data_IF_174618891305
#
_entry.id   IF_174618891305
#
_cell.length_a   1.000
_cell.length_b   1.000
_cell.length_c   1.000
_cell.angle_alpha   90.00
_cell.angle_beta   90.00
_cell.angle_gamma   90.00
#
_symmetry.space_group_name_H-M   'P 1'
#
loop_
_entity.id
_entity.type
_entity.pdbx_description
1 polymer ?
#
# COMPACT_ATOMS: atom_id res chain seq x y z
N UNK A 1 6.05 18.51 18.22
CA UNK A 1 5.12 17.74 18.36
C UNK A 1 3.56 17.99 17.68
N UNK A 2 3.59 16.87 16.19
CA UNK A 2 3.08 17.17 14.83
C UNK A 2 1.03 17.72 15.49
N UNK A 3 0.78 18.48 14.42
CA UNK A 3 -0.87 18.42 14.39
C UNK A 3 -1.52 17.60 13.70
N UNK A 4 -0.85 16.54 13.47
CA UNK A 4 -1.41 14.67 13.22
C UNK A 4 -2.02 14.48 14.58
N UNK A 5 -0.89 14.88 15.22
CA UNK A 5 -1.25 13.78 16.80
C UNK A 5 -2.60 14.14 17.77
N UNK A 6 -2.58 15.57 17.10
CA UNK A 6 -3.83 16.09 17.58
C UNK A 6 -4.91 16.31 17.20
N UNK A 7 -5.20 15.40 16.05
CA UNK A 7 -6.54 15.37 15.21
C UNK A 7 -6.93 13.96 15.75
N UNK A 8 -6.10 13.20 15.96
CA UNK A 8 -6.30 11.28 16.75
C UNK A 8 -7.15 11.71 17.92
N UNK A 9 -6.65 12.46 18.93
CA UNK A 9 -6.51 12.40 19.98
C UNK A 9 -8.39 13.04 20.45
N UNK A 10 -9.01 14.13 19.42
CA UNK A 10 -10.12 14.72 19.88
C UNK A 10 -11.28 14.32 19.41
N UNK A 11 -11.46 13.06 18.85
CA UNK A 11 -12.33 12.31 18.03
C UNK A 11 -12.84 11.21 18.43
N UNK A 12 -11.78 10.71 19.80
CA UNK A 12 -12.10 9.49 20.50
C UNK A 12 -12.37 9.90 21.82
N UNK A 13 -13.44 10.43 22.62
CA UNK A 13 -13.91 11.00 23.69
C UNK A 13 -13.61 9.43 24.93
N UNK A 14 -12.57 9.46 25.61
CA UNK A 14 -12.25 8.57 26.70
C UNK A 14 -12.51 9.33 27.77
N UNK A 15 -13.46 8.17 28.37
CA UNK A 15 -14.34 7.83 29.23
C UNK A 15 -13.93 7.05 29.94
N UNK A 16 -13.33 6.53 31.51
CA UNK A 16 -13.06 5.47 32.25
C UNK A 16 -13.76 4.12 32.09
N UNK A 17 -13.21 2.90 32.13
CA UNK A 17 -13.03 1.60 31.93
C UNK A 17 -14.40 1.02 32.54
N UNK A 18 -14.79 0.29 31.94
CA UNK A 18 -15.94 -0.80 32.01
C UNK A 18 -14.92 -1.97 31.94
N UNK A 19 -14.93 -2.72 33.40
CA UNK A 19 -14.50 -4.06 33.64
C UNK A 19 -14.13 -5.06 32.17
N UNK A 20 -12.70 -5.48 32.17
CA UNK A 20 -11.98 -6.36 31.07
C UNK A 20 -13.16 -7.55 30.78
N UNK A 21 -14.19 -7.60 29.45
CA UNK A 21 -14.90 -8.27 29.01
C UNK A 21 -13.67 -10.23 28.93
N UNK A 22 -14.28 -10.94 29.62
CA UNK A 22 -13.69 -12.80 29.35
C UNK A 22 -12.74 -12.68 28.26
N UNK A 23 -12.07 -13.16 28.26
CA UNK A 23 -11.46 -13.51 26.47
C UNK A 23 -12.17 -14.22 26.15
N UNK A 24 -12.50 -13.93 25.12
CA UNK A 24 -13.35 -14.84 23.72
C UNK A 24 -12.56 -16.44 23.84
N UNK A 25 -13.21 -17.06 23.75
CA UNK A 25 -12.66 -18.77 23.02
C UNK A 25 -12.09 -18.56 21.91
N UNK A 26 -10.99 -19.00 22.46
CA UNK A 26 -9.89 -19.31 20.79
C UNK A 26 -10.79 -20.08 19.64
N UNK A 27 -11.54 -19.93 19.20
CA UNK A 27 -12.25 -20.93 18.01
C UNK A 27 -11.20 -21.89 17.46
N UNK A 28 -11.78 -23.00 17.39
CA UNK A 28 -11.04 -23.67 16.86
C UNK A 28 -11.06 -23.82 14.91
N UNK A 29 -9.58 -24.03 14.64
CA UNK A 29 -9.04 -23.56 13.22
C UNK A 29 -9.80 -24.62 12.90
N UNK A 30 -11.00 -23.58 11.59
CA UNK A 30 -11.52 -24.55 10.81
C UNK A 30 -10.36 -24.55 9.67
N UNK A 31 -10.84 -25.78 9.09
CA UNK A 31 -9.45 -26.16 7.96
C UNK A 31 -10.46 -25.41 6.59
N UNK A 32 -9.93 -23.99 6.20
CA UNK A 32 -10.07 -23.64 5.27
C UNK A 32 -8.60 -23.28 4.64
N UNK A 33 -8.87 -23.53 3.36
CA UNK A 33 -7.97 -23.69 2.55
C UNK A 33 -7.06 -22.11 2.37
N UNK A 34 -5.61 -22.06 2.10
CA UNK A 34 -5.46 -20.70 1.70
C UNK A 34 -5.93 -20.41 -0.10
N UNK A 35 -6.44 -19.64 0.10
CA UNK A 35 -6.69 -18.85 -1.42
C UNK A 35 -5.43 -17.64 -2.32
N UNK A 36 -5.21 -18.31 -3.22
CA UNK A 36 -4.62 -17.56 -3.93
C UNK A 36 -5.27 -16.26 -4.60
N UNK A 37 -5.26 -14.86 -4.69
CA UNK A 37 -5.57 -14.07 -5.12
C UNK A 37 -4.76 -13.77 -6.42
N UNK A 38 -5.56 -13.38 -7.53
CA UNK A 38 -4.63 -12.65 -8.88
C UNK A 38 -5.73 -11.69 -8.90
N UNK A 39 -5.02 -9.85 -8.83
CA UNK A 39 -5.51 -8.71 -9.70
C UNK A 39 -5.16 -8.75 -11.13
N UNK A 40 -6.39 -8.56 -11.75
CA UNK A 40 -6.24 -8.17 -13.52
C UNK A 40 -6.24 -6.61 -13.25
N UNK A 41 -5.17 -6.43 -13.86
CA UNK A 41 -4.88 -4.41 -13.40
C UNK A 41 -4.73 -3.97 -15.19
N UNK A 42 -5.57 -2.95 -15.06
CA UNK A 42 -5.03 -1.87 -15.84
C UNK A 42 -4.16 -1.30 -15.92
N UNK A 43 -3.41 -1.29 -16.47
CA UNK A 43 -1.80 -0.33 -16.54
C UNK A 43 -1.99 0.52 -17.71
N UNK A 44 -1.78 2.58 -16.83
CA UNK A 44 -1.77 3.15 -17.62
C UNK A 44 -0.90 3.95 -17.13
N UNK A 45 0.33 4.60 -18.26
CA UNK A 45 1.14 5.07 -18.24
C UNK A 45 1.22 6.59 -18.95
N UNK A 46 1.30 7.94 -18.04
CA UNK A 46 1.22 9.16 -18.74
C UNK A 46 2.58 9.65 -18.96
N UNK A 47 2.69 9.47 -20.65
CA UNK A 47 4.34 9.91 -20.89
C UNK A 47 4.13 10.52 -22.20
N UNK A 48 3.99 11.52 -21.72
CA UNK A 48 3.63 13.15 -22.95
C UNK A 48 4.87 13.27 -23.42
N UNK A 49 4.45 13.31 -24.83
CA UNK A 49 5.28 14.17 -25.49
C UNK A 49 5.93 15.37 -25.83
N UNK A 50 7.42 15.33 -25.33
CA UNK A 50 8.30 16.55 -24.62
C UNK A 50 8.61 17.83 -26.04
N UNK A 51 9.77 16.79 -27.28
CA UNK A 51 9.49 17.53 -28.13
C UNK A 51 8.15 16.73 -29.56
N UNK A 52 7.89 17.50 -30.18
CA UNK A 52 6.66 17.38 -30.97
C UNK A 52 7.56 17.18 -32.42
N UNK A 53 8.79 17.74 -32.74
CA UNK A 53 9.37 17.46 -33.87
C UNK A 53 10.21 16.27 -33.62
N UNK A 54 10.73 15.69 -32.93
CA UNK A 54 11.40 14.73 -32.61
C UNK A 54 10.64 13.13 -32.22
N UNK A 55 9.51 13.43 -31.72
CA UNK A 55 8.91 12.78 -30.72
C UNK A 55 8.74 11.76 -29.33
N UNK A 56 9.88 12.88 -29.11
CA UNK A 56 10.75 12.40 -27.71
C UNK A 56 10.01 12.29 -26.59
N UNK A 57 9.78 11.19 -25.53
CA UNK A 57 8.98 11.16 -24.92
C UNK A 57 9.57 11.56 -23.59
N UNK A 58 8.66 12.05 -22.47
CA UNK A 58 9.32 12.46 -20.88
C UNK A 58 9.81 11.20 -20.20
N UNK A 59 9.66 9.79 -20.54
CA UNK A 59 10.76 9.17 -20.31
C UNK A 59 11.88 8.69 -20.79
N UNK A 60 12.38 9.43 -22.21
CA UNK A 60 13.46 9.18 -22.97
C UNK A 60 14.37 10.52 -22.06
N UNK A 61 13.96 11.78 -21.73
CA UNK A 61 14.36 12.72 -21.28
C UNK A 61 15.55 12.55 -20.31
N UNK A 62 14.98 11.71 -19.13
CA UNK A 62 15.08 12.34 -17.82
C UNK A 62 15.84 11.12 -17.02
N UNK A 63 16.54 9.59 -17.73
CA UNK A 63 16.84 8.72 -17.48
C UNK A 63 16.47 8.41 -16.12
N UNK A 64 15.28 8.14 -16.01
CA UNK A 64 14.24 8.27 -15.03
C UNK A 64 13.92 6.44 -15.53
N UNK A 65 13.09 5.53 -14.46
CA UNK A 65 13.29 3.89 -14.49
C UNK A 65 12.07 4.03 -16.01
N UNK A 66 12.20 2.78 -16.73
CA UNK A 66 11.42 2.19 -17.52
C UNK A 66 10.28 1.38 -16.98
N UNK A 67 9.03 2.17 -17.00
CA UNK A 67 7.75 1.67 -16.19
C UNK A 67 7.44 -0.03 -16.64
N UNK A 68 8.21 -0.31 -17.72
CA UNK A 68 7.94 -1.53 -17.81
C UNK A 68 8.55 -2.67 -16.73
N UNK A 69 10.13 -2.09 -17.04
CA UNK A 69 11.19 -3.05 -15.69
C UNK A 69 10.95 -2.45 -14.16
N UNK A 70 9.91 -1.56 -13.85
CA UNK A 70 9.21 -0.88 -12.84
C UNK A 70 7.75 -2.07 -12.54
N UNK A 71 7.13 -2.60 -13.27
CA UNK A 71 6.01 -3.35 -13.08
C UNK A 71 6.45 -4.82 -12.84
N UNK A 72 7.43 -5.14 -13.66
CA UNK A 72 7.90 -6.47 -13.84
C UNK A 72 8.62 -6.63 -12.66
N UNK A 73 9.65 -5.37 -11.71
CA UNK A 73 10.00 -5.76 -10.64
C UNK A 73 9.45 -6.10 -9.40
N UNK A 74 8.28 -4.70 -9.45
CA UNK A 74 7.44 -5.24 -8.46
C UNK A 74 6.26 -6.11 -8.65
N UNK A 75 5.54 -6.58 -9.47
CA UNK A 75 5.05 -7.84 -9.89
C UNK A 75 6.16 -9.46 -9.21
N UNK A 76 6.97 -8.84 -9.72
CA UNK A 76 7.97 -10.14 -9.41
C UNK A 76 7.80 -10.28 -7.70
N UNK A 77 8.55 -8.68 -7.31
CA UNK A 77 8.56 -9.13 -6.01
C UNK A 77 7.58 -9.54 -4.95
N UNK A 78 6.01 -8.69 -5.64
CA UNK A 78 4.90 -9.48 -5.11
C UNK A 78 4.48 -10.93 -4.75
N UNK A 79 5.04 -11.42 -5.85
CA UNK A 79 4.78 -13.22 -5.73
C UNK A 79 4.92 -13.58 -5.41
N UNK A 80 7.03 -13.48 -5.06
CA UNK A 80 7.84 -13.87 -3.96
C UNK A 80 7.42 -13.56 -2.70
N UNK A 81 7.20 -12.56 -2.54
CA UNK A 81 7.39 -11.85 -0.73
C UNK A 81 5.87 -12.64 -0.21
N UNK A 82 5.01 -12.54 -0.96
CA UNK A 82 3.50 -13.25 -0.29
C UNK A 82 3.90 -15.08 -0.71
N UNK A 83 4.69 -15.53 -0.93
CA UNK A 83 5.02 -17.01 -0.96
C UNK A 83 4.01 -17.40 -2.23
N UNK A 84 3.65 -16.87 -3.24
CA UNK A 84 2.25 -17.25 -3.97
C UNK A 84 1.26 -16.83 -4.09
N UNK A 85 0.91 -15.94 -2.75
CA UNK A 85 -0.40 -15.89 -2.52
C UNK A 85 -1.18 -14.66 -2.99
N UNK A 86 -0.34 -13.91 -3.60
CA UNK A 86 -0.82 -12.43 -4.22
C UNK A 86 0.18 -12.65 -5.95
N UNK A 87 -0.56 -12.26 -6.66
CA UNK A 87 -0.01 -12.05 -8.26
C UNK A 87 -0.95 -10.75 -8.87
N UNK A 88 0.17 -10.36 -9.59
CA UNK A 88 -1.18 -9.18 -11.01
C UNK A 88 -1.16 -9.98 -11.97
N UNK A 89 -2.08 -9.83 -12.81
CA UNK A 89 -1.75 -10.11 -14.43
C UNK A 89 -2.28 -8.62 -15.31
N UNK A 90 -1.43 -8.22 -15.68
CA UNK A 90 -1.99 -7.07 -15.95
C UNK A 90 -2.77 -6.88 -17.91
N UNK A 91 -4.21 -7.01 -17.61
CA UNK A 91 -4.41 -7.36 -18.62
C UNK A 91 -4.93 -6.52 -19.57
N UNK A 92 -4.82 -5.23 -20.00
CA UNK A 92 -4.79 -4.06 -20.89
C UNK A 92 -3.51 -2.95 -19.98
N UNK A 93 -2.47 -2.20 -20.82
CA UNK A 93 -1.49 -1.76 -20.96
C UNK A 93 -2.11 0.08 -21.69
N UNK A 94 -1.93 0.95 -21.52
CA UNK A 94 -2.48 1.98 -22.62
C UNK A 94 -1.27 3.16 -21.87
N UNK A 95 -0.75 3.64 -22.86
CA UNK A 95 0.03 5.05 -22.76
C UNK A 95 -0.61 6.21 -23.43
N UNK A 96 -0.73 7.03 -22.27
CA UNK A 96 -1.42 8.02 -23.05
C UNK A 96 -0.41 9.75 -22.91
N UNK A 97 -0.39 10.00 -24.14
CA UNK A 97 0.30 11.14 -24.52
C UNK A 97 0.01 12.26 -23.87
N UNK A 98 -0.18 12.38 -22.80
CA UNK A 98 -0.80 13.55 -22.05
C UNK A 98 0.12 13.53 -20.65
N UNK A 99 -0.34 14.95 -20.30
CA UNK A 99 -0.44 15.21 -18.77
C UNK A 99 -1.36 15.05 -18.33
N UNK A 100 -1.78 14.51 -16.83
CA UNK A 100 -3.34 13.81 -16.40
C UNK A 100 -4.03 15.70 -15.78
N UNK A 101 -5.04 15.59 -15.88
CA UNK A 101 -5.92 16.87 -15.60
C UNK A 101 -5.75 16.94 -13.99
N UNK A 102 -5.53 17.63 -13.79
CA UNK A 102 -5.45 18.03 -12.44
C UNK A 102 -6.84 18.81 -11.92
N UNK A 103 -7.58 18.76 -10.51
CA UNK A 103 -8.77 19.11 -10.10
C UNK A 103 -9.37 20.51 -10.11
N UNK A 104 -8.65 21.13 -10.56
CA UNK A 104 -8.66 22.60 -11.27
C UNK A 104 -9.19 22.30 -12.97
N UNK A 105 -8.98 21.68 -13.29
CA UNK A 105 -8.62 21.23 -14.72
C UNK A 105 -7.41 21.97 -15.50
N UNK A 106 -6.39 22.11 -14.45
CA UNK A 106 -5.12 22.62 -15.09
C UNK A 106 -4.67 21.38 -16.21
N UNK A 107 -3.64 21.99 -17.05
CA UNK A 107 -2.76 20.14 -17.66
C UNK A 107 -1.46 20.94 -17.90
N UNK A 108 -0.64 20.74 -17.11
CA UNK A 108 0.83 20.61 -17.42
C UNK A 108 0.81 21.13 -19.34
N UNK A 109 2.00 21.64 -19.98
CA UNK A 109 2.18 21.59 -21.28
C UNK A 109 4.27 21.40 -20.79
N UNK A 110 4.57 20.79 -22.00
CA UNK A 110 5.88 20.35 -21.80
C UNK A 110 7.21 21.29 -21.26
N UNK A 111 6.44 22.11 -21.62
CA UNK A 111 7.58 23.62 -21.33
C UNK A 111 7.22 24.15 -19.90
N UNK A 112 6.32 24.09 -19.41
CA UNK A 112 5.57 24.67 -18.20
C UNK A 112 6.17 23.54 -17.34
N UNK A 113 5.66 22.36 -17.45
CA UNK A 113 6.35 21.19 -16.82
C UNK A 113 7.80 21.15 -16.39
N UNK A 114 8.59 21.39 -17.63
CA UNK A 114 9.88 21.14 -17.66
C UNK A 114 10.90 22.60 -16.51
N UNK A 115 9.80 23.56 -16.29
CA UNK A 115 10.23 25.41 -15.72
C UNK A 115 9.77 24.71 -14.23
N UNK A 116 8.98 23.96 -13.87
CA UNK A 116 8.21 23.34 -12.75
C UNK A 116 9.67 22.44 -12.03
N UNK A 117 9.85 21.21 -13.15
CA UNK A 117 10.43 20.20 -12.02
C UNK A 117 12.04 21.15 -12.01
N UNK A 118 12.67 22.22 -13.07
CA UNK A 118 13.68 22.64 -12.49
C UNK A 118 13.73 23.61 -11.56
N UNK A 119 12.45 24.36 -10.73
CA UNK A 119 12.40 25.03 -9.59
C UNK A 119 12.27 26.45 -10.37
N UNK A 120 12.52 27.09 -12.13
CA UNK A 120 12.39 27.98 -12.61
C UNK A 120 10.38 28.69 -11.97
N UNK A 121 9.92 28.04 -11.92
CA UNK A 121 8.29 28.34 -11.46
C UNK A 121 8.07 27.51 -10.82
N UNK A 122 7.23 27.81 -9.54
CA UNK A 122 6.68 27.16 -8.16
C UNK A 122 5.84 25.63 -9.05
N UNK A 123 5.82 24.49 -8.58
CA UNK A 123 4.65 23.39 -9.19
C UNK A 123 3.48 24.25 -9.20
N UNK A 124 2.35 23.54 -9.69
CA UNK A 124 0.74 24.29 -10.12
C UNK A 124 0.32 24.09 -8.69
N UNK A 125 -0.83 24.28 -8.54
CA UNK A 125 -1.80 24.27 -7.02
C UNK A 125 -3.38 24.32 -7.21
N UNK A 126 -3.73 23.92 -7.10
CA UNK A 126 -4.12 22.62 -6.22
C UNK A 126 -3.25 21.35 -7.38
N UNK A 127 -2.52 20.79 -6.93
CA UNK A 127 -1.81 19.39 -7.21
C UNK A 127 -2.26 18.19 -7.49
N UNK A 128 -3.32 18.06 -6.96
CA UNK A 128 -4.26 16.32 -6.93
C UNK A 128 -4.88 16.23 -8.52
N UNK A 129 -4.10 15.25 -8.79
CA UNK A 129 -5.11 14.52 -10.54
C UNK A 129 -6.90 14.52 -10.21
N UNK A 130 -7.11 15.13 -11.35
CA UNK A 130 -8.24 14.80 -11.40
C UNK A 130 -8.57 13.16 -11.46
N UNK A 131 -8.94 12.21 -10.48
CA UNK A 131 -9.33 10.65 -10.52
C UNK A 131 -10.64 10.82 -11.65
N UNK A 132 -11.67 11.85 -11.35
CA UNK A 132 -12.91 11.35 -11.94
C UNK A 132 -12.89 11.74 -13.49
N UNK A 133 -11.74 12.00 -13.75
CA UNK A 133 -11.82 12.41 -15.21
C UNK A 133 -10.85 11.31 -15.83
N UNK A 134 -10.26 10.68 -15.16
CA UNK A 134 -9.08 9.61 -15.28
C UNK A 134 -10.53 8.32 -15.07
N UNK A 135 -11.34 8.59 -14.27
CA UNK A 135 -12.47 7.16 -14.32
C UNK A 135 -13.26 7.57 -15.85
N UNK A 136 -13.62 8.29 -16.08
CA UNK A 136 -14.84 8.82 -17.08
C UNK A 136 -13.77 8.59 -18.48
N UNK A 137 -12.43 8.83 -18.92
CA UNK A 137 -11.45 8.47 -20.09
C UNK A 137 -11.47 7.05 -19.94
N UNK A 138 -10.91 6.22 -19.10
CA UNK A 138 -10.88 5.40 -19.56
C UNK A 138 -11.95 4.26 -19.23
N UNK A 139 -13.02 4.24 -18.50
CA UNK A 139 -14.28 3.53 -18.82
C UNK A 139 -14.16 2.65 -17.55
N UNK A 140 -13.45 2.90 -16.28
CA UNK A 140 -12.80 2.33 -15.25
C UNK A 140 -14.04 1.44 -14.37
N UNK A 141 -15.09 2.20 -14.34
CA UNK A 141 -16.41 1.85 -13.81
C UNK A 141 -16.97 0.70 -14.18
N UNK A 142 -17.22 0.69 -15.63
CA UNK A 142 -18.04 -0.25 -16.08
C UNK A 142 -17.13 -1.74 -16.41
N UNK A 143 -15.61 -1.23 -16.43
CA UNK A 143 -14.84 -2.32 -16.65
C UNK A 143 -14.42 -2.87 -15.38
N UNK A 144 -14.80 -2.48 -13.86
CA UNK A 144 -14.96 -3.42 -12.78
C UNK A 144 -16.51 -3.88 -12.54
N UNK A 145 -17.37 -3.45 -12.98
CA UNK A 145 -18.62 -3.93 -13.19
C UNK A 145 -18.53 -5.28 -13.65
N UNK A 146 -17.75 -5.17 -15.20
CA UNK A 146 -17.97 -5.69 -15.62
C UNK A 146 -17.12 -7.27 -15.67
N UNK A 147 -16.53 -6.86 -13.92
CA UNK A 147 -15.40 -7.71 -13.87
C UNK A 147 -14.22 -8.18 -15.10
N UNK A 148 -13.92 -7.17 -15.98
CA UNK A 148 -12.89 -6.68 -16.43
C UNK A 148 -11.43 -6.51 -16.29
N UNK A 149 -11.15 -5.76 -15.07
CA UNK A 149 -10.54 -5.79 -14.25
C UNK A 149 -10.73 -5.53 -12.45
N UNK A 150 -9.89 -5.25 -11.96
CA UNK A 150 -10.18 -5.82 -10.68
C UNK A 150 -9.25 -4.79 -9.62
N UNK A 151 -8.13 -4.01 -10.44
CA UNK A 151 -7.32 -2.70 -10.17
C UNK A 151 -6.45 -2.11 -11.07
N UNK A 152 -6.49 -0.69 -10.34
CA UNK A 152 -5.66 0.12 -11.65
C UNK A 152 -4.68 0.78 -11.06
N UNK A 153 -3.25 0.58 -12.02
CA UNK A 153 -2.02 1.12 -11.82
C UNK A 153 -1.97 2.36 -12.51
N UNK A 154 -1.62 3.51 -12.37
CA UNK A 154 -1.29 4.84 -12.83
C UNK A 154 0.12 4.97 -12.76
N UNK A 155 1.11 4.92 -13.84
CA UNK A 155 2.65 5.35 -13.76
C UNK A 155 2.05 6.75 -14.25
N UNK A 156 3.40 8.03 -13.26
CA UNK A 156 3.68 9.24 -14.02
C UNK A 156 4.88 9.69 -13.65
N UNK A 157 4.46 10.95 -13.35
CA UNK A 157 6.13 11.66 -12.77
C UNK A 157 6.12 12.51 -12.18
N UNK A 158 6.72 13.11 -11.45
CA UNK A 158 7.14 14.19 -10.49
C UNK A 158 5.68 15.14 -10.88
N UNK A 159 4.58 15.58 -9.85
CA UNK A 159 3.65 16.53 -9.54
C UNK A 159 2.82 16.10 -10.86
N UNK A 160 2.62 14.76 -11.05
CA UNK A 160 1.19 14.19 -11.52
C UNK A 160 0.17 14.23 -10.90
N UNK A 161 -0.17 14.57 -9.43
CA UNK A 161 -1.74 14.69 -8.56
C UNK A 161 -1.41 12.73 -7.89
N UNK A 162 -0.83 12.42 -8.27
CA UNK A 162 -1.65 10.99 -7.81
C UNK A 162 -1.29 10.52 -6.65
N UNK A 163 -1.79 10.10 -6.01
CA UNK A 163 -2.24 9.09 -4.37
C UNK A 163 -1.19 8.07 -4.64
N UNK A 164 -0.11 7.35 -3.82
CA UNK A 164 0.02 6.10 -3.73
C UNK A 164 -0.87 4.91 -3.77
N UNK A 165 -1.68 5.25 -3.16
CA UNK A 165 -3.17 4.30 -3.09
C UNK A 165 -4.56 5.77 -3.14
N UNK A 166 -5.77 4.72 -3.79
CA UNK A 166 -6.78 5.60 -3.20
C UNK A 166 -7.93 4.44 -3.08
N UNK A 167 -9.35 4.22 -2.78
CA UNK A 167 -9.68 3.67 -3.10
C UNK A 167 -11.58 4.13 -3.51
N UNK A 168 -12.05 3.87 -4.39
CA UNK A 168 -12.95 3.45 -4.74
C UNK A 168 -14.10 2.95 -4.97
N UNK A 169 -15.43 3.23 -4.88
CA UNK A 169 -16.67 2.11 -4.96
C UNK A 169 -17.13 2.13 -3.81
N UNK A 170 -18.46 1.41 -3.79
CA UNK A 170 -19.57 1.21 -2.86
C UNK A 170 -19.05 0.67 -1.61
N UNK A 171 -18.76 1.68 -0.07
CA UNK A 171 -18.39 0.82 1.20
C UNK A 171 -16.57 1.47 0.87
N UNK A 172 -16.09 2.02 -0.18
CA UNK A 172 -14.65 2.34 0.08
C UNK A 172 -14.53 3.44 1.26
N UNK A 173 -12.91 3.03 1.91
CA UNK A 173 -12.42 2.95 2.97
C UNK A 173 -10.83 3.77 3.09
N UNK A 174 -10.48 4.27 3.88
CA UNK A 174 -9.23 5.01 3.93
C UNK A 174 -7.99 3.95 3.45
N UNK A 175 -7.54 4.49 2.17
CA UNK A 175 -6.63 3.33 1.73
C UNK A 175 -5.23 4.20 1.68
N UNK A 176 -4.30 4.90 2.47
CA UNK A 176 -3.82 5.74 2.44
C UNK A 176 -4.15 7.37 2.17
N UNK A 177 -5.32 7.21 0.97
CA UNK A 177 -6.01 8.24 0.82
C UNK A 177 -7.48 8.52 1.48
N UNK A 178 -7.94 9.02 1.20
CA UNK A 178 -9.41 9.37 1.78
C UNK A 178 -10.79 8.97 0.39
N UNK A 179 -11.27 8.01 0.95
CA UNK A 179 -11.77 7.23 -0.44
C UNK A 179 -12.92 8.55 -1.44
N UNK A 180 -12.40 7.94 -2.91
CA UNK A 180 -12.64 8.85 -4.18
C UNK A 180 -14.50 9.05 -3.92
N UNK A 181 -14.32 10.11 -3.17
CA UNK A 181 -16.23 10.72 -3.18
C UNK A 181 -16.69 10.24 -4.68
N UNK A 182 -18.20 10.56 -4.45
CA UNK A 182 -19.44 10.08 -5.96
C UNK A 182 -18.94 9.37 -6.58
N UNK A 183 -18.29 8.37 -5.53
CA UNK A 183 -18.08 6.61 -6.90
C UNK A 183 -19.07 5.48 -6.44
N UNK A 184 -20.00 5.90 -5.63
CA UNK A 184 -20.94 4.25 -4.47
C UNK A 184 -21.55 3.90 -5.89
N UNK A 185 -21.82 4.43 -6.72
CA UNK A 185 -22.68 3.66 -7.59
C UNK A 185 -22.09 2.80 -8.20
N UNK A 186 -20.89 2.25 -8.14
CA UNK A 186 -19.67 1.13 -8.41
C UNK A 186 -20.20 0.03 -7.21
N UNK A 187 -20.56 -0.86 -7.57
CA UNK A 187 -20.86 -2.03 -6.77
C UNK A 187 -20.08 -2.35 -5.58
N UNK A 188 -18.90 -3.21 -6.80
CA UNK A 188 -17.09 -3.39 -6.36
C UNK A 188 -16.41 -2.06 -6.06
N UNK A 189 -15.59 -2.49 -4.30
CA UNK A 189 -14.70 -1.58 -4.18
C UNK A 189 -13.30 -2.23 -4.84
N UNK A 190 -12.61 -1.35 -5.25
CA UNK A 190 -11.43 -1.33 -6.24
C UNK A 190 -10.32 -0.61 -6.00
N UNK A 191 -9.30 -0.39 -5.84
CA UNK A 191 -7.90 0.65 -5.52
C UNK A 191 -7.27 1.32 -6.73
N UNK A 192 -7.19 2.41 -6.70
CA UNK A 192 -6.23 3.15 -8.03
C UNK A 192 -4.57 3.09 -7.14
N UNK A 193 -3.56 2.33 -7.71
CA UNK A 193 -2.14 2.98 -7.54
C UNK A 193 -1.61 3.62 -8.29
N UNK A 194 -1.15 4.62 -7.50
CA UNK A 194 -0.39 5.85 -8.20
C UNK A 194 1.12 5.61 -8.25
N UNK A 195 2.08 5.30 -8.89
CA UNK A 195 3.10 5.20 -9.28
C UNK A 195 3.94 6.24 -9.75
N UNK A 196 4.99 6.56 -9.93
CA UNK A 196 6.06 7.16 -10.36
C UNK A 196 7.57 6.73 -11.05
N UNK A 197 7.66 6.71 -12.23
CA UNK A 197 8.68 6.32 -12.72
C UNK A 197 10.22 7.12 -12.30
N UNK A 198 10.15 8.13 -11.61
CA UNK A 198 11.45 8.53 -11.07
C UNK A 198 11.76 8.03 -10.21
N UNK A 199 10.98 7.18 -9.29
CA UNK A 199 11.71 6.67 -8.69
C UNK A 199 11.76 4.81 -8.92
N UNK A 200 11.94 4.00 -7.57
CA UNK A 200 12.41 2.60 -7.84
C UNK A 200 11.13 1.70 -7.40
N UNK A 201 11.44 0.52 -7.54
CA UNK A 201 10.70 -0.67 -6.92
C UNK A 201 10.22 -0.38 -5.57
N UNK A 202 11.75 0.36 -4.93
CA UNK A 202 11.44 0.33 -3.22
C UNK A 202 10.21 1.09 -3.12
N UNK A 203 10.71 2.09 -3.73
CA UNK A 203 8.96 3.18 -3.44
C UNK A 203 8.01 2.90 -3.85
N UNK A 204 7.20 1.69 -4.74
CA UNK A 204 6.10 1.00 -4.95
C UNK A 204 5.90 -0.36 -3.84
N UNK A 205 7.00 -0.68 -3.67
CA UNK A 205 6.41 -1.74 -2.59
C UNK A 205 6.17 -0.48 -1.25
N UNK A 206 6.71 0.40 -1.03
CA UNK A 206 6.35 1.39 0.06
C UNK A 206 4.45 1.57 0.22
N UNK A 207 3.72 1.76 -1.42
CA UNK A 207 2.94 2.46 -1.52
C UNK A 207 1.78 1.43 -1.43
N UNK A 208 2.21 -0.05 -1.75
CA UNK A 208 1.64 -1.48 -1.54
C UNK A 208 1.42 -1.24 -0.13
N UNK A 209 2.54 -1.14 1.10
CA UNK A 209 2.73 -1.40 2.55
C UNK A 209 1.93 -0.52 3.46
N UNK A 210 1.43 0.86 2.84
CA UNK A 210 0.34 1.33 3.19
C UNK A 210 -0.71 1.23 2.73
N UNK A 211 -1.19 0.62 1.86
CA UNK A 211 -2.25 -0.41 1.20
C UNK A 211 -2.66 -1.72 2.50
N UNK A 212 -1.36 -1.90 2.89
CA UNK A 212 -1.84 -3.19 3.58
C UNK A 212 -1.69 -2.87 4.71
N UNK A 213 -1.45 -1.89 5.61
CA UNK A 213 -1.45 -0.97 6.34
C UNK A 213 -3.35 -0.99 6.84
N UNK A 214 -3.47 -0.06 5.95
CA UNK A 214 -5.09 0.22 5.96
C UNK A 214 -5.87 -0.53 5.92
N UNK A 215 -5.47 -1.68 4.79
CA UNK A 215 -6.23 -2.58 4.31
C UNK A 215 -6.53 -3.44 6.05
N UNK A 216 -5.46 -4.04 6.20
CA UNK A 216 -4.99 -4.78 7.62
C UNK A 216 -5.61 -3.92 9.08
N UNK A 217 -5.72 -3.05 8.60
CA UNK A 217 -6.13 -1.82 9.82
C UNK A 217 -7.83 -1.95 9.82
N UNK A 218 -8.03 -2.21 8.96
CA UNK A 218 -10.30 -2.23 8.66
C UNK A 218 -10.40 -3.46 8.94
N UNK A 219 -9.79 -4.66 8.42
CA UNK A 219 -10.22 -5.78 8.68
C UNK A 219 -9.71 -6.41 10.03
N UNK A 220 -9.24 -6.03 10.90
CA UNK A 220 -9.17 -6.00 12.37
C UNK A 220 -9.59 -5.18 13.30
N UNK A 221 -10.34 -3.93 12.61
CA UNK A 221 -10.87 -2.95 13.14
C UNK A 221 -12.51 -3.61 14.01
N UNK A 222 -12.70 -4.60 14.28
CA UNK A 222 -13.59 -4.91 15.42
C UNK A 222 -13.13 -6.17 16.47
N UNK A 223 -11.47 -6.44 16.27
CA UNK A 223 -10.82 -7.48 17.30
C UNK A 223 -9.81 -6.70 18.09
N UNK A 224 -9.78 -7.05 19.10
CA UNK A 224 -9.02 -6.02 20.71
C UNK A 224 -8.12 -7.04 21.30
N UNK A 225 -7.47 -6.28 21.97
CA UNK A 225 -6.50 -7.22 23.08
C UNK A 225 -5.36 -8.42 22.16
N UNK A 226 -5.27 -9.61 22.47
CA UNK A 226 -4.83 -10.14 22.22
C UNK A 226 -5.41 -11.07 20.99
N UNK A 227 -6.40 -10.86 20.52
CA UNK A 227 -7.02 -11.59 19.44
C UNK A 227 -6.92 -10.48 18.51
N UNK A 228 -6.51 -9.30 18.62
CA UNK A 228 -5.70 -8.36 17.33
C UNK A 228 -4.78 -8.32 16.92
N UNK A 229 -4.38 -9.60 16.08
CA UNK A 229 -3.21 -9.68 15.73
C UNK A 229 -2.17 -8.78 14.73
N UNK A 230 -2.80 -7.76 14.46
CA UNK A 230 -2.34 -6.80 13.48
C UNK A 230 -1.71 -5.93 14.28
N UNK A 231 -2.50 -5.77 15.53
CA UNK A 231 -2.03 -4.83 16.88
C UNK A 231 -1.06 -5.43 17.62
N UNK A 232 -0.25 -6.54 17.47
CA UNK A 232 0.75 -7.29 17.37
C UNK A 232 1.70 -7.40 16.23
N UNK A 233 1.12 -8.00 15.44
CA UNK A 233 2.39 -7.92 13.96
C UNK A 233 3.24 -6.24 13.78
N UNK A 234 2.27 -5.16 13.84
CA UNK A 234 2.90 -3.50 14.07
C UNK A 234 3.52 -2.70 15.39
N UNK A 235 4.10 -4.27 15.95
CA UNK A 235 4.80 -3.51 17.36
C UNK A 235 6.08 -3.43 17.01
N UNK A 236 6.77 -2.89 17.14
CA UNK A 236 8.58 -2.11 17.36
C UNK A 236 8.63 -1.81 18.79
N UNK A 237 9.72 -1.69 18.81
CA UNK A 237 10.59 -1.56 20.62
C UNK A 237 10.55 -0.32 20.99
N UNK A 238 10.46 1.10 20.16
CA UNK A 238 10.32 2.54 21.29
C UNK A 238 8.74 2.06 20.80
N UNK A 239 7.74 1.85 20.56
CA UNK A 239 6.28 1.63 21.20
C UNK A 239 6.38 0.52 21.97
N UNK A 240 6.91 -0.65 21.59
CA UNK A 240 6.76 -1.94 22.71
C UNK A 240 7.82 -2.28 23.17
N UNK A 241 8.71 -1.78 24.13
CA UNK A 241 10.14 -2.02 24.72
C UNK A 241 9.91 -3.54 25.19
N UNK A 242 10.63 -4.08 24.60
CA UNK A 242 11.22 -5.72 24.82
C UNK A 242 10.08 -6.57 24.03
N UNK A 243 8.98 -6.04 23.31
CA UNK A 243 8.08 -6.48 22.49
C UNK A 243 8.13 -6.24 21.29
N UNK A 244 9.08 -6.29 20.50
CA UNK A 244 8.80 -6.05 19.19
C UNK A 244 8.85 -6.91 18.45
N UNK A 245 7.85 -6.78 17.19
CA UNK A 245 7.06 -7.97 16.45
C UNK A 245 7.83 -7.68 15.17
N UNK A 246 7.02 -7.16 13.73
CA UNK A 246 7.41 -7.26 12.45
C UNK A 246 7.90 -5.61 12.28
N UNK A 247 7.24 -4.92 12.63
CA UNK A 247 6.20 -3.27 13.28
C UNK A 247 5.95 -2.82 11.74
N UNK A 248 6.12 -1.40 11.50
CA UNK A 248 5.54 -0.71 10.55
C UNK A 248 6.14 -0.33 9.32
N UNK A 249 5.90 -0.13 8.09
CA UNK A 249 6.13 0.20 6.62
C UNK A 249 7.46 1.27 7.18
N UNK A 250 7.18 2.32 7.58
CA UNK A 250 8.10 3.08 8.57
C UNK A 250 9.57 3.10 9.56
N UNK A 251 8.70 1.82 10.27
CA UNK A 251 9.67 1.62 11.66
C UNK A 251 9.90 -0.33 11.43
N UNK A 252 11.49 -0.29 11.47
CA UNK A 252 11.71 -1.31 11.61
C UNK A 252 11.92 -1.81 13.22
N UNK A 253 11.77 -3.43 13.78
CA UNK A 253 11.71 -3.57 15.13
C UNK A 253 12.40 -2.56 15.86
N UNK A 254 14.35 -2.37 15.70
CA UNK A 254 14.77 -1.51 16.11
C UNK A 254 14.37 0.25 15.96
N UNK A 255 13.77 1.03 14.87
CA UNK A 255 13.61 2.02 14.64
C UNK A 255 13.11 2.98 15.61
N UNK A 256 14.40 4.21 15.54
CA UNK A 256 13.90 5.21 16.84
C UNK A 256 13.09 6.23 15.89
N UNK A 257 12.88 6.66 14.20
CA UNK A 257 12.43 7.73 14.20
C UNK A 257 12.51 7.31 12.47
N UNK A 258 11.43 7.86 11.61
CA UNK A 258 10.62 7.41 10.36
C UNK A 258 11.86 7.00 9.56
N UNK A 259 11.55 5.83 8.78
CA UNK A 259 12.71 5.73 7.56
C UNK A 259 14.28 4.83 8.73
N UNK A 260 14.05 5.01 9.68
CA UNK A 260 15.19 4.34 10.27
C UNK A 260 15.80 2.98 10.51
N UNK A 261 15.83 2.36 9.16
CA UNK A 261 16.09 1.13 8.67
C UNK A 261 17.34 0.75 8.74
N UNK A 262 18.16 1.63 8.74
CA UNK A 262 19.86 1.32 8.91
C UNK A 262 19.95 1.42 10.15
N UNK A 263 19.60 1.20 10.84
CA UNK A 263 19.65 1.32 12.42
C UNK A 263 20.44 0.07 13.21
N UNK A 264 21.72 0.12 13.46
CA UNK A 264 22.29 -0.88 14.05
C UNK A 264 22.17 -1.55 15.27
N UNK A 265 21.40 -0.91 15.97
CA UNK A 265 20.92 -1.73 17.85
C UNK A 265 20.09 -2.61 17.69
N UNK A 266 21.09 -3.19 18.20
CA UNK A 266 19.97 -4.79 18.88
C UNK A 266 18.98 -4.98 19.45
N UNK A 267 17.94 -4.96 19.02
CA UNK A 267 16.69 -5.40 20.20
C UNK A 267 15.76 -6.08 20.12
N UNK A 268 15.21 -7.25 21.47
CA UNK A 268 14.81 -8.57 21.17
C UNK A 268 13.68 -8.51 20.16
N UNK A 269 13.10 -9.08 18.96
CA UNK A 269 11.77 -9.08 17.92
C UNK A 269 11.84 -10.48 18.08
N UNK A 270 10.47 -10.57 18.26
CA UNK A 270 9.79 -11.92 17.69
C UNK A 270 9.16 -11.74 16.15
N UNK A 271 9.86 -10.64 15.43
CA UNK A 271 9.57 -11.06 13.86
C UNK A 271 9.43 -12.35 12.98
N UNK A 272 10.33 -13.24 13.37
CA UNK A 272 10.88 -14.71 12.84
C UNK A 272 9.42 -15.95 13.14
N UNK A 273 8.52 -15.27 14.42
CA UNK A 273 7.26 -16.25 14.57
C UNK A 273 6.40 -16.09 13.62
N UNK A 274 6.33 -14.92 12.65
CA UNK A 274 5.38 -14.77 12.13
C UNK A 274 5.34 -15.66 10.45
N UNK A 275 6.84 -15.89 10.40
CA UNK A 275 7.26 -17.03 9.21
C UNK A 275 6.76 -18.77 9.79
N UNK A 276 6.01 -18.39 10.92
CA UNK A 276 5.76 -19.89 11.50
C UNK A 276 4.12 -19.74 11.46
N UNK A 277 3.83 -18.76 11.49
CA UNK A 277 2.20 -18.17 11.50
C UNK A 277 1.44 -19.89 11.15
N UNK A 278 0.38 -20.01 11.71
CA UNK A 278 -0.23 -19.51 13.38
C UNK A 278 0.22 -19.87 14.40
N UNK A 279 1.64 -20.64 14.76
CA UNK A 279 2.26 -21.19 15.85
C UNK A 279 3.01 -19.87 16.27
N UNK A 280 2.87 -18.77 17.31
CA UNK A 280 3.48 -17.14 17.55
C UNK A 280 3.89 -17.43 18.54
N UNK A 281 4.19 -18.69 19.15
CA UNK A 281 4.92 -19.33 20.29
C UNK A 281 6.72 -19.15 20.79
N UNK A 282 7.10 -18.66 19.37
CA UNK A 282 8.44 -19.03 19.69
C UNK A 282 9.55 -17.64 20.31
N UNK A 283 10.59 -18.20 20.47
CA UNK A 283 11.49 -17.02 21.14
C UNK A 283 12.03 -16.03 20.84
N UNK A 284 11.53 -14.68 21.11
CA UNK A 284 12.59 -13.40 20.67
C UNK A 284 14.31 -13.77 20.26
N UNK A 285 14.39 -13.27 18.94
CA UNK A 285 15.71 -12.78 18.58
C UNK A 285 16.22 -11.43 18.98
N UNK A 286 17.82 -11.72 18.94
CA UNK A 286 17.92 -10.54 18.63
C UNK A 286 18.61 -10.16 17.11
N UNK A 287 17.86 -8.92 16.80
CA UNK A 287 17.77 -8.34 15.25
C UNK A 287 17.92 -6.96 15.46
N UNK A 288 18.91 -6.52 14.15
CA UNK A 288 19.31 -5.31 13.64
C UNK A 288 18.88 -4.64 12.08
N UNK A 289 19.74 -3.56 11.89
CA UNK A 289 19.41 -3.59 10.16
C UNK A 289 19.93 -4.52 9.56
N UNK A 290 21.00 -5.48 9.73
CA UNK A 290 21.44 -6.73 9.07
C UNK A 290 20.53 -8.09 8.61
N UNK A 291 19.24 -7.91 9.69
CA UNK A 291 18.27 -8.64 8.97
C UNK A 291 17.29 -8.60 7.49
N UNK A 292 17.30 -7.27 7.22
CA UNK A 292 16.13 -6.78 6.33
C UNK A 292 16.71 -5.62 5.10
N UNK A 293 18.15 -5.56 5.71
CA UNK A 293 18.78 -5.02 4.10
C UNK A 293 19.29 -3.70 4.10
N UNK A 294 20.39 -3.46 5.74
CA UNK A 294 20.75 -2.23 5.96
C UNK A 294 20.72 -1.17 5.75
N UNK A 295 18.92 -0.83 5.51
CA UNK A 295 18.60 0.51 4.94
C UNK A 295 18.30 0.66 3.47
N UNK A 296 18.02 -0.61 3.07
CA UNK A 296 17.39 -0.55 1.43
C UNK A 296 16.06 -0.42 2.08
N UNK A 297 16.18 -0.28 1.09
CA UNK A 297 13.98 0.39 0.72
C UNK A 297 13.48 -0.60 0.45
N UNK A 298 13.91 -1.66 -0.54
CA UNK A 298 12.96 -2.43 -1.29
C UNK A 298 13.90 -4.20 -0.69
N UNK A 299 14.66 -3.96 0.16
CA UNK A 299 15.22 -5.05 0.81
C UNK A 299 14.07 -5.32 2.30
N UNK A 300 13.89 -3.67 2.64
CA UNK A 300 13.65 -4.04 3.75
C UNK A 300 11.68 -4.60 4.24
N UNK A 301 11.08 -3.53 2.64
CA UNK A 301 9.75 -4.08 2.02
C UNK A 301 9.56 -5.41 2.01
N UNK A 302 10.81 -6.08 1.43
CA UNK A 302 10.57 -7.37 0.81
C UNK A 302 10.65 -8.23 2.25
N UNK A 303 11.37 -7.96 2.91
CA UNK A 303 11.70 -8.53 4.95
C UNK A 303 10.61 -8.36 5.26
N UNK A 304 9.56 -7.18 5.23
CA UNK A 304 8.69 -7.00 6.01
C UNK A 304 7.22 -8.12 5.47
N UNK A 305 6.91 -8.03 3.92
CA UNK A 305 6.01 -8.43 3.59
C UNK A 305 6.30 -9.48 3.41
N UNK A 306 7.44 -10.45 3.55
CA UNK A 306 7.43 -12.05 3.62
C UNK A 306 7.23 -12.36 5.24
N UNK A 307 7.00 -11.82 5.65
CA UNK A 307 6.16 -11.90 7.22
C UNK A 307 4.65 -11.84 7.24
N UNK A 308 4.28 -11.62 6.07
CA UNK A 308 2.42 -11.54 6.46
C UNK A 308 1.94 -12.70 6.24
N UNK A 309 1.10 -13.01 6.97
CA UNK A 309 0.80 -14.75 6.93
C UNK A 309 -0.02 -14.95 5.70
N UNK A 310 0.33 -15.82 4.97
CA UNK A 310 -0.19 -17.40 3.91
C UNK A 310 -0.52 -18.30 4.06
N UNK A 311 -1.06 -18.65 4.79
CA UNK A 311 -1.65 -20.03 5.70
C UNK A 311 -2.58 -20.40 5.85
N UNK A 312 -3.54 -21.73 5.58
CA UNK A 312 -4.61 -22.27 5.96
C UNK A 312 -4.96 -22.17 7.08
N UNK A 313 -6.07 -21.93 7.15
CA UNK A 313 -6.89 -21.47 7.96
C UNK A 313 -7.82 -20.42 8.99
N UNK A 314 -8.25 -20.08 9.88
CA UNK A 314 -8.73 -18.96 10.59
C UNK A 314 -8.91 -18.75 11.74
N UNK A 315 -8.61 -17.97 12.48
CA UNK A 315 -8.44 -17.22 13.66
C UNK A 315 -9.51 -16.07 14.17
N UNK A 316 -10.09 -16.03 15.25
CA UNK A 316 -10.88 -14.43 15.58
C UNK A 316 -12.06 -14.56 14.16
N UNK A 317 -12.36 -15.09 13.24
CA UNK A 317 -13.34 -14.55 12.35
C UNK A 317 -12.40 -14.17 11.05
N UNK A 318 -10.97 -14.32 11.18
CA UNK A 318 -10.25 -13.78 10.56
C UNK A 318 -9.07 -14.55 9.48
N UNK A 319 -9.02 -14.97 7.96
CA UNK A 319 -8.48 -16.02 7.60
C UNK A 319 -6.81 -15.56 7.73
N UNK A 320 -6.19 -17.05 8.26
CA UNK A 320 -4.75 -16.88 8.17
C UNK A 320 -4.21 -16.60 6.88
N UNK A 321 -4.47 -16.35 5.84
CA UNK A 321 -3.80 -15.70 4.29
C UNK A 321 -4.32 -13.97 4.12
N UNK A 322 -3.14 -13.55 5.16
CA UNK A 322 -3.58 -12.01 4.94
C UNK A 322 -3.63 -11.17 3.36
N UNK A 323 -3.09 -12.29 2.67
CA UNK A 323 -2.95 -11.36 1.29
C UNK A 323 -4.74 -11.83 0.42
N UNK A 324 -5.20 -12.37 0.95
CA UNK A 324 -6.81 -12.54 0.54
C UNK A 324 -7.62 -10.99 0.79
N UNK A 325 -7.29 -10.37 1.84
CA UNK A 325 -7.98 -9.23 2.19
C UNK A 325 -7.13 -8.09 1.66
N UNK A 326 -5.69 -7.95 1.53
CA UNK A 326 -5.06 -6.98 1.10
C UNK A 326 -5.68 -6.91 -0.90
N UNK A 327 -5.60 -7.99 -1.39
CA UNK A 327 -5.66 -8.34 -2.48
C UNK A 327 -7.06 -8.00 -2.89
N UNK A 328 -7.90 -8.61 -2.41
CA UNK A 328 -9.33 -8.52 -2.39
C UNK A 328 -10.11 -7.75 -0.88
N UNK A 329 -10.10 -5.92 -1.72
CA UNK A 329 -10.78 -5.54 -0.35
C UNK A 329 -12.10 -6.02 -0.38
N UNK A 330 -12.92 -6.32 -1.29
CA UNK A 330 -14.36 -6.87 -0.97
C UNK A 330 -14.69 -7.76 0.13
N UNK A 331 -13.40 -8.39 0.62
CA UNK A 331 -13.03 -9.65 1.59
C UNK A 331 -13.50 -8.95 3.04
N UNK A 332 -13.24 -7.36 3.17
CA UNK A 332 -13.25 -6.92 4.08
C UNK A 332 -14.39 -6.10 4.63
N UNK A 333 -14.86 -6.72 5.61
CA UNK A 333 -16.47 -5.75 5.94
C UNK A 333 -16.14 -4.75 6.63
N UNK A 334 -17.14 -3.93 6.27
CA UNK A 334 -16.88 -2.95 6.12
C UNK A 334 -18.49 -1.63 6.60
#
# INVERSE_FOLDING_TARGET
MSFLLRLLKKIFGLSDSPADPKPAPVEETIPEPARRTVNRVLLIIYNPTMDAATGEKLTDQSGWQRPEDLVVGFSGDILQTSHGMASYEIVERIEVDEFPLLVDGFRYSPSLYMDALHGVTPPHQPEDADYHAILEEFNIAERIENNEIDEVWLLAFPYAGLHESVMAGKGAFWCNAAPLTQTSHISRRFIIMGFSYERGVGEMLEALDHRIESTMEKTFAKTRGDANLWARFTRYDKKNPDQAEVGIVHYAPNSERDYDWGNLKFVPSYCDNWLNFPDLSGAARQVNANDWGNGDIRLHHQWWQERIPHVAGRQNGIHNNWWQYIMDVNQVEV
#
